data_IF_524946565597
#
_entry.id   IF_524946565597
#
_cell.length_a   1.000
_cell.length_b   1.000
_cell.length_c   1.000
_cell.angle_alpha   90.00
_cell.angle_beta   90.00
_cell.angle_gamma   90.00
#
_symmetry.space_group_name_H-M   'P 1'
#
loop_
_entity.id
_entity.type
_entity.pdbx_description
1 polymer ?
#
# COMPACT_ATOMS: atom_id res chain seq x y z
N UNK A 1 20.30 -6.18 4.78
CA UNK A 1 20.18 -6.77 3.71
C UNK A 1 21.21 -7.80 3.55
N UNK A 2 20.95 -9.53 3.29
CA UNK A 2 21.31 -10.53 3.45
C UNK A 2 21.92 -10.00 1.78
N UNK A 3 23.52 -10.15 1.53
CA UNK A 3 23.98 -10.45 0.23
C UNK A 3 23.49 -11.82 -0.21
N UNK A 4 23.10 -12.17 -1.03
CA UNK A 4 23.16 -13.34 -1.42
C UNK A 4 24.95 -14.05 -1.95
N UNK A 5 24.98 -15.11 -2.37
CA UNK A 5 26.32 -15.37 -3.17
C UNK A 5 26.42 -15.29 -4.56
N UNK A 6 24.78 -15.64 -4.98
CA UNK A 6 24.17 -15.29 -6.31
C UNK A 6 23.60 -13.84 -6.53
N UNK A 7 22.87 -13.53 -8.03
CA UNK A 7 22.50 -12.48 -7.99
C UNK A 7 20.73 -12.73 -8.18
N UNK A 8 20.51 -13.56 -7.91
CA UNK A 8 18.88 -13.74 -7.42
C UNK A 8 18.63 -13.36 -6.22
N UNK A 9 17.37 -12.87 -6.01
CA UNK A 9 17.37 -11.94 -4.71
C UNK A 9 16.09 -12.90 -4.18
N UNK A 10 15.12 -13.73 -4.87
CA UNK A 10 14.30 -14.10 -4.32
C UNK A 10 14.46 -15.77 -3.99
N UNK A 11 15.72 -16.03 -4.47
CA UNK A 11 15.94 -17.94 -4.25
C UNK A 11 17.10 -18.11 -4.11
N UNK A 12 18.17 -17.10 -4.10
CA UNK A 12 19.67 -17.23 -3.92
C UNK A 12 20.21 -17.60 -3.36
N UNK A 13 21.38 -18.63 -3.30
CA UNK A 13 22.25 -19.12 -2.39
C UNK A 13 22.61 -18.59 -1.35
N UNK A 14 22.21 -18.56 0.14
CA UNK A 14 22.89 -17.67 1.30
C UNK A 14 24.09 -17.98 1.24
N UNK A 15 25.08 -17.10 1.49
CA UNK A 15 26.71 -17.37 2.19
C UNK A 15 26.64 -18.37 3.65
N UNK A 16 28.02 -19.42 3.02
CA UNK A 16 27.76 -20.20 4.56
C UNK A 16 27.89 -19.09 5.80
N UNK A 17 28.43 -18.32 6.05
CA UNK A 17 27.95 -17.57 6.93
C UNK A 17 26.88 -16.79 7.61
N UNK A 18 25.98 -17.29 6.97
CA UNK A 18 24.67 -16.66 7.11
C UNK A 18 23.67 -17.71 6.23
N UNK A 19 24.10 -19.10 6.57
CA UNK A 19 23.25 -20.21 6.04
C UNK A 19 21.48 -19.84 5.61
N UNK A 20 21.12 -19.43 6.77
CA UNK A 20 19.64 -19.29 7.24
C UNK A 20 18.97 -18.18 5.93
N UNK A 21 18.08 -18.39 4.99
CA UNK A 21 16.96 -17.48 4.22
C UNK A 21 16.01 -17.41 4.85
N UNK A 22 15.90 -15.93 4.84
CA UNK A 22 14.80 -14.75 5.45
C UNK A 22 13.71 -14.37 4.30
N UNK A 23 12.54 -14.62 5.08
CA UNK A 23 11.30 -13.93 4.06
C UNK A 23 11.64 -12.55 3.75
N UNK A 24 11.59 -12.13 2.56
CA UNK A 24 11.86 -11.19 1.89
C UNK A 24 10.50 -10.49 1.01
N UNK A 25 10.24 -9.49 1.63
CA UNK A 25 9.55 -8.73 1.37
C UNK A 25 9.42 -7.73 -0.04
N UNK A 26 8.29 -8.24 -1.09
CA UNK A 26 8.35 -7.37 -2.35
C UNK A 26 7.06 -6.77 -2.51
N UNK A 27 7.34 -5.41 -2.85
CA UNK A 27 6.22 -4.09 -2.94
C UNK A 27 6.52 -4.12 -4.41
N UNK A 28 5.14 -4.53 -4.98
CA UNK A 28 4.82 -4.17 -6.60
C UNK A 28 4.04 -3.11 -6.29
N UNK A 29 3.85 -1.92 -7.47
CA UNK A 29 3.09 -1.06 -7.61
C UNK A 29 2.71 -0.80 -9.07
N UNK A 30 1.81 -1.28 -9.55
CA UNK A 30 1.35 -1.08 -10.86
C UNK A 30 -0.04 0.04 -11.07
N UNK A 31 0.98 1.05 -11.72
CA UNK A 31 -0.37 1.78 -12.38
C UNK A 31 -0.70 1.52 -14.04
N UNK A 32 -1.91 1.37 -14.12
CA UNK A 32 -2.26 1.69 -15.73
C UNK A 32 -2.30 3.22 -16.19
N UNK A 33 -1.27 3.47 -16.69
CA UNK A 33 -0.71 4.75 -17.42
C UNK A 33 -1.47 5.54 -19.03
N UNK A 34 -2.15 3.93 -19.64
CA UNK A 34 -1.98 4.31 -20.91
C UNK A 34 -3.48 5.14 -21.66
N UNK A 35 -4.02 5.22 -19.94
CA UNK A 35 -4.90 6.58 -20.93
C UNK A 35 -4.74 7.82 -20.92
N UNK A 36 -3.66 8.45 -20.48
CA UNK A 36 -2.90 9.38 -20.26
C UNK A 36 -1.65 10.01 -21.19
N UNK A 37 -1.66 8.71 -22.10
CA UNK A 37 -0.53 9.53 -23.24
C UNK A 37 -0.27 9.96 -23.52
N UNK A 38 -1.05 10.70 -24.22
CA UNK A 38 -0.92 12.15 -24.77
C UNK A 38 -0.57 13.66 -23.65
N UNK A 39 -0.52 13.24 -22.26
CA UNK A 39 -0.61 14.13 -21.44
C UNK A 39 0.91 14.12 -20.54
N UNK A 40 1.61 13.27 -21.29
CA UNK A 40 3.23 13.11 -21.10
C UNK A 40 4.05 14.05 -21.64
N UNK A 41 5.06 14.48 -21.17
CA UNK A 41 5.52 15.82 -21.60
C UNK A 41 4.70 16.51 -23.05
N UNK A 42 4.51 17.93 -22.59
CA UNK A 42 3.86 18.96 -23.27
C UNK A 42 5.03 19.13 -23.95
N UNK A 43 5.24 18.47 -25.43
CA UNK A 43 6.61 18.74 -26.25
C UNK A 43 6.59 20.50 -26.68
N UNK A 44 5.15 21.26 -26.34
CA UNK A 44 5.27 22.70 -27.13
C UNK A 44 5.93 23.77 -26.23
N UNK A 45 6.37 23.29 -24.75
CA UNK A 45 6.81 24.09 -24.16
C UNK A 45 8.21 23.50 -23.58
N UNK A 46 8.70 22.43 -23.80
CA UNK A 46 10.20 22.14 -23.54
C UNK A 46 10.33 21.43 -22.51
N UNK A 47 9.38 21.40 -21.41
CA UNK A 47 9.18 20.80 -20.28
C UNK A 47 9.01 19.32 -19.71
N UNK A 48 9.60 18.73 -19.11
CA UNK A 48 9.73 17.46 -18.36
C UNK A 48 8.27 17.36 -17.37
N UNK A 49 7.25 17.74 -17.91
CA UNK A 49 5.73 17.53 -17.16
C UNK A 49 4.66 15.85 -17.13
N UNK A 50 4.95 15.91 -16.05
CA UNK A 50 4.34 13.89 -15.86
C UNK A 50 2.75 14.92 -15.48
N UNK A 51 1.39 13.80 -15.76
CA UNK A 51 0.21 14.88 -15.45
C UNK A 51 -0.15 13.97 -13.84
N UNK A 52 0.92 13.36 -13.12
CA UNK A 52 0.21 12.49 -11.57
C UNK A 52 1.31 12.99 -10.26
N UNK A 53 0.50 12.96 -9.41
CA UNK A 53 0.91 13.56 -8.06
C UNK A 53 0.47 12.38 -7.20
N UNK A 54 1.22 12.30 -6.08
CA UNK A 54 0.84 11.73 -5.25
C UNK A 54 0.03 12.29 -4.30
N UNK A 55 -1.33 11.92 -3.64
CA UNK A 55 -2.38 12.33 -2.67
C UNK A 55 -1.54 13.05 -1.25
N UNK A 56 -0.11 12.89 -1.20
CA UNK A 56 0.66 13.97 0.04
C UNK A 56 0.81 15.05 -1.07
N UNK A 57 0.61 15.58 -1.96
CA UNK A 57 0.66 16.60 -2.67
C UNK A 57 2.51 16.42 -3.39
N UNK A 58 3.30 15.57 -3.62
CA UNK A 58 4.58 15.61 -4.08
C UNK A 58 4.31 14.60 -5.07
N UNK A 59 4.89 15.75 -6.06
CA UNK A 59 5.03 15.25 -7.61
C UNK A 59 6.25 14.87 -8.17
N UNK A 60 7.19 14.88 -7.33
CA UNK A 60 8.78 14.12 -7.63
C UNK A 60 8.81 12.92 -7.38
N UNK A 61 8.27 12.37 -7.08
CA UNK A 61 8.11 11.12 -6.41
C UNK A 61 9.21 10.49 -5.37
N UNK A 62 9.66 11.49 -4.41
CA UNK A 62 10.71 11.34 -3.61
C UNK A 62 10.16 11.30 -2.15
N UNK A 63 9.07 11.26 -2.23
CA UNK A 63 8.23 10.90 -0.67
C UNK A 63 7.26 10.27 -1.02
N UNK A 64 7.96 9.01 -2.18
CA UNK A 64 7.01 8.05 -1.89
C UNK A 64 8.01 6.72 -0.95
N UNK A 65 6.92 6.28 -0.39
CA UNK A 65 7.50 5.40 0.73
C UNK A 65 6.63 4.13 1.30
N UNK A 66 7.38 2.72 1.45
CA UNK A 66 6.41 1.74 2.07
C UNK A 66 6.72 1.20 3.27
N UNK A 67 5.57 1.46 4.45
CA UNK A 67 6.11 0.55 5.27
C UNK A 67 5.19 -0.66 5.13
N UNK A 68 5.89 -1.61 6.31
CA UNK A 68 5.55 -2.75 6.27
C UNK A 68 5.06 -2.73 8.24
N UNK A 69 4.48 -3.50 8.32
CA UNK A 69 3.91 -4.15 9.45
C UNK A 69 3.27 -5.36 9.85
N UNK A 70 4.18 -6.17 10.30
CA UNK A 70 3.95 -7.49 10.53
C UNK A 70 3.03 -7.72 11.55
N UNK A 71 1.55 -8.36 11.80
CA UNK A 71 0.95 -8.84 12.68
C UNK A 71 0.75 -10.50 12.71
N UNK A 72 1.76 -10.80 12.13
CA UNK A 72 0.87 -12.08 11.66
C UNK A 72 1.40 -13.41 12.88
N UNK A 73 0.56 -14.07 13.48
CA UNK A 73 0.89 -15.13 14.73
C UNK A 73 2.27 -16.06 13.61
N UNK A 74 3.38 -16.07 15.18
CA UNK A 74 4.55 -16.50 14.66
C UNK A 74 4.11 -17.82 14.16
N UNK A 75 3.90 -18.91 14.59
CA UNK A 75 2.91 -20.05 14.29
C UNK A 75 2.70 -20.73 13.39
N UNK A 76 2.25 -19.57 13.03
CA UNK A 76 0.93 -19.17 11.20
C UNK A 76 2.34 -19.01 10.24
N UNK A 77 3.06 -18.09 10.55
CA UNK A 77 3.77 -17.39 9.70
C UNK A 77 5.16 -18.66 9.64
N UNK A 78 5.22 -19.60 10.40
CA UNK A 78 6.34 -20.07 10.10
C UNK A 78 6.01 -21.93 9.32
N UNK A 79 4.59 -22.26 9.74
CA UNK A 79 4.08 -23.06 8.71
C UNK A 79 3.87 -22.50 7.79
N UNK A 80 3.35 -21.11 7.52
CA UNK A 80 3.14 -20.83 5.56
C UNK A 80 4.44 -21.29 5.36
N UNK A 81 5.46 -20.58 5.64
CA UNK A 81 6.88 -20.17 5.20
C UNK A 81 7.90 -21.73 4.90
N UNK A 82 7.55 -22.88 6.13
CA UNK A 82 8.29 -24.03 5.59
C UNK A 82 6.90 -25.22 4.55
N UNK A 83 6.23 -24.63 4.69
CA UNK A 83 4.99 -25.85 4.15
C UNK A 83 3.92 -25.29 2.84
N UNK A 84 4.39 -24.32 2.64
CA UNK A 84 3.93 -23.84 1.58
C UNK A 84 4.94 -23.44 0.33
N UNK A 85 5.42 -24.47 -0.22
CA UNK A 85 6.47 -24.32 -1.33
C UNK A 85 5.96 -24.54 -2.40
N UNK A 86 4.63 -24.56 -2.84
CA UNK A 86 4.28 -24.92 -4.26
C UNK A 86 4.56 -23.80 -5.36
N UNK A 87 4.91 -24.19 -6.37
CA UNK A 87 5.77 -23.17 -7.45
C UNK A 87 4.74 -23.07 -8.36
N UNK A 88 3.33 -22.71 -7.89
CA UNK A 88 2.37 -21.97 -9.09
C UNK A 88 2.30 -20.61 -8.44
N UNK A 89 3.23 -20.28 -7.55
CA UNK A 89 2.76 -18.59 -7.42
C UNK A 89 0.96 -18.68 -6.58
N UNK A 90 0.38 -19.73 -6.26
CA UNK A 90 -1.10 -19.43 -6.14
C UNK A 90 -1.25 -19.52 -4.56
N UNK A 91 -1.57 -18.14 -3.57
CA UNK A 91 -1.75 -19.06 -2.47
C UNK A 91 -3.21 -19.72 -2.11
N UNK A 92 -3.66 -20.52 -2.77
CA UNK A 92 -4.97 -20.84 -2.59
C UNK A 92 -4.46 -22.44 -2.13
N UNK A 93 -2.90 -22.79 -3.00
CA UNK A 93 -2.41 -24.30 -2.72
C UNK A 93 -1.79 -24.17 -1.39
N UNK A 94 -1.91 -23.39 -0.38
CA UNK A 94 -1.32 -23.72 1.04
C UNK A 94 -2.54 -24.10 1.84
N UNK A 95 -2.76 -24.68 2.28
CA UNK A 95 -3.22 -25.49 2.99
C UNK A 95 -3.22 -25.39 4.60
N UNK A 96 -2.19 -24.55 4.75
CA UNK A 96 -1.76 -23.70 6.32
C UNK A 96 -2.35 -22.66 6.58
N UNK A 97 -2.88 -21.57 5.48
CA UNK A 97 -3.49 -20.55 5.88
C UNK A 97 -5.29 -20.36 5.92
N UNK A 98 -5.65 -19.49 6.20
CA UNK A 98 -7.25 -19.02 6.35
C UNK A 98 -7.25 -18.66 5.43
N UNK A 99 -7.92 -19.46 3.74
CA UNK A 99 -8.16 -18.62 3.12
C UNK A 99 -9.78 -17.47 3.31
N UNK A 100 -10.11 -16.94 2.60
CA UNK A 100 -10.98 -15.68 2.40
C UNK A 100 -11.40 -15.86 0.76
N UNK A 101 -12.50 -15.25 1.25
CA UNK A 101 -12.98 -15.00 -0.52
C UNK A 101 -12.52 -13.18 -0.51
N UNK A 102 -12.53 -13.14 -1.81
CA UNK A 102 -12.36 -11.71 -2.37
C UNK A 102 -14.15 -10.70 -1.52
N UNK A 103 -14.94 -11.29 -1.68
CA UNK A 103 -15.80 -10.27 -1.06
C UNK A 103 -15.74 -10.40 0.81
N UNK A 104 -15.02 -11.31 1.05
CA UNK A 104 -15.29 -11.30 2.55
C UNK A 104 -13.71 -10.57 3.08
N UNK A 105 -12.85 -10.39 2.07
CA UNK A 105 -11.69 -9.31 1.95
C UNK A 105 -12.15 -7.91 2.02
N UNK A 106 -12.93 -7.71 0.83
CA UNK A 106 -13.38 -6.66 0.60
C UNK A 106 -14.56 -6.03 1.93
N UNK A 107 -15.22 -7.17 2.74
CA UNK A 107 -15.99 -6.18 3.41
C UNK A 107 -15.54 -5.94 4.70
N UNK A 108 -13.88 -6.58 4.88
CA UNK A 108 -13.59 -5.75 6.30
C UNK A 108 -12.85 -4.17 5.64
N UNK A 109 -13.70 -3.22 5.87
CA UNK A 109 -13.43 -2.00 6.05
C UNK A 109 -13.61 -1.57 7.20
N UNK A 110 -12.33 -0.35 7.52
CA UNK A 110 -12.71 0.34 8.67
C UNK A 110 -13.92 1.50 8.27
N UNK A 111 -14.69 2.27 9.23
CA UNK A 111 -15.90 3.33 8.93
C UNK A 111 -14.54 4.45 8.54
N UNK A 112 -15.44 5.26 8.16
CA UNK A 112 -14.99 6.37 7.69
C UNK A 112 -15.21 7.65 8.86
N UNK A 113 -13.68 7.61 9.10
CA UNK A 113 -13.80 8.47 10.46
C UNK A 113 -13.49 10.25 10.54
N UNK A 114 -13.20 10.72 8.72
CA UNK A 114 -12.96 11.80 8.46
C UNK A 114 -14.19 12.23 7.97
N UNK A 115 -14.65 13.29 8.20
CA UNK A 115 -16.08 13.80 7.34
C UNK A 115 -15.92 14.66 5.67
N UNK A 116 -14.71 13.50 4.68
CA UNK A 116 -14.46 14.27 3.72
C UNK A 116 -15.24 13.36 2.92
N UNK A 117 -15.44 14.32 1.46
CA UNK A 117 -15.51 13.20 0.54
C UNK A 117 -14.13 12.71 -0.27
N UNK A 118 -14.34 11.35 -0.23
CA UNK A 118 -13.56 10.47 -0.41
C UNK A 118 -12.97 9.60 -1.88
N UNK A 119 -14.41 10.02 -2.86
CA UNK A 119 -15.13 9.38 -3.95
C UNK A 119 -15.36 10.96 -5.55
N UNK A 120 -15.16 9.86 -6.41
CA UNK A 120 -15.52 10.64 -7.47
C UNK A 120 -14.88 11.90 -7.60
N UNK A 121 -15.22 12.91 -8.84
CA UNK A 121 -14.00 14.21 -8.94
C UNK A 121 -14.26 14.90 -7.78
N UNK A 122 -12.69 15.59 -7.32
CA UNK A 122 -12.75 16.22 -6.20
C UNK A 122 -11.63 17.65 -6.68
N UNK A 123 -12.18 18.91 -6.40
CA UNK A 123 -10.95 20.16 -7.11
C UNK A 123 -9.61 19.97 -5.77
N UNK A 124 -9.32 19.52 -4.90
CA UNK A 124 -8.65 19.39 -4.78
C UNK A 124 -7.67 17.91 -3.96
N UNK A 125 -6.49 17.70 -3.55
CA UNK A 125 -6.20 16.36 -2.75
C UNK A 125 -7.05 16.36 -1.21
N UNK A 126 -7.24 15.50 -1.08
CA UNK A 126 -7.78 15.07 0.28
C UNK A 126 -6.79 15.27 1.48
N UNK A 127 -7.68 15.86 3.00
CA UNK A 127 -6.58 15.75 3.68
C UNK A 127 -6.07 17.37 4.00
N UNK A 128 -6.46 17.92 3.25
CA UNK A 128 -5.57 19.52 3.29
C UNK A 128 -4.02 19.24 2.64
N UNK A 129 -3.69 18.47 1.77
CA UNK A 129 -2.33 18.19 0.99
C UNK A 129 -2.17 19.40 -0.26
N UNK A 130 -1.28 20.47 -0.46
CA UNK A 130 -1.36 21.32 -1.20
C UNK A 130 -0.13 20.79 -2.06
N UNK A 131 -0.36 20.66 -3.16
CA UNK A 131 0.81 20.54 -4.34
C UNK A 131 1.68 20.89 -3.83
N UNK A 132 3.23 20.60 -4.33
CA UNK A 132 4.32 20.76 -3.86
C UNK A 132 5.09 20.47 -5.21
N UNK A 133 5.82 21.28 -5.69
CA UNK A 133 6.09 21.24 -6.89
C UNK A 133 7.84 21.22 -7.28
N UNK A 134 8.53 21.46 -5.65
CA UNK A 134 10.05 21.55 -5.50
C UNK A 134 11.03 21.75 -6.57
N UNK A 135 12.75 22.24 -6.25
CA UNK A 135 12.62 21.11 -5.54
C UNK A 135 13.13 22.19 -4.06
N UNK A 136 12.59 22.94 -3.95
CA UNK A 136 12.56 23.41 -2.23
C UNK A 136 11.54 22.25 -1.41
N UNK A 137 11.59 22.40 -0.06
CA UNK A 137 11.00 22.13 1.27
C UNK A 137 9.31 22.02 0.77
N UNK A 138 8.47 21.25 1.23
CA UNK A 138 7.08 21.24 1.15
C UNK A 138 7.09 22.37 2.08
N UNK A 139 5.70 23.19 1.35
CA UNK A 139 5.09 24.42 2.76
C UNK A 139 4.14 23.58 2.75
N UNK A 140 3.90 23.15 4.23
CA UNK A 140 2.34 22.96 4.97
C UNK A 140 1.42 23.90 4.49
N UNK A 141 0.24 23.23 4.50
CA UNK A 141 -1.22 24.20 4.14
C UNK A 141 -1.05 25.42 4.64
N UNK A 142 -1.14 26.37 4.50
CA UNK A 142 -1.87 27.28 5.12
C UNK A 142 -2.97 27.79 5.76
N UNK A 143 -4.03 27.12 5.31
CA UNK A 143 -5.52 27.58 5.18
C UNK A 143 -6.22 26.31 4.85
N UNK A 144 -5.63 25.20 5.74
CA UNK A 144 -6.70 24.43 6.01
C UNK A 144 -8.28 24.52 7.04
N UNK A 145 -9.43 24.67 6.41
CA UNK A 145 -10.54 24.24 7.07
C UNK A 145 -10.30 23.58 8.52
N UNK A 146 -11.18 23.35 9.66
CA UNK A 146 -10.42 22.58 10.14
C UNK A 146 -10.96 21.16 9.53
N UNK A 147 -10.26 20.32 9.73
CA UNK A 147 -10.57 18.87 9.58
C UNK A 147 -11.70 18.80 10.25
N UNK A 148 -12.42 18.44 8.52
CA UNK A 148 -14.29 17.78 8.67
C UNK A 148 -14.24 16.68 9.99
N UNK A 149 -14.83 16.97 11.44
CA UNK A 149 -14.10 16.87 12.56
C UNK A 149 -14.08 15.12 12.58
N UNK A 150 -13.51 14.67 13.36
CA UNK A 150 -13.48 13.41 13.69
C UNK A 150 -15.39 12.92 14.36
N UNK A 151 -15.95 12.99 13.32
CA UNK A 151 -16.99 12.38 13.67
C UNK A 151 -17.12 10.80 13.91
N UNK A 152 -18.07 10.36 15.15
CA UNK A 152 -18.36 9.19 15.14
C UNK A 152 -18.16 8.51 13.96
N UNK A 153 -17.15 7.59 14.48
CA UNK A 153 -17.31 6.54 12.73
C UNK A 153 -18.03 6.07 12.14
N UNK A 154 -18.73 6.79 10.70
CA UNK A 154 -19.71 6.16 10.15
C UNK A 154 -19.64 4.92 9.60
N UNK A 155 -20.39 3.75 10.62
CA UNK A 155 -20.85 2.47 10.49
C UNK A 155 -21.47 2.14 9.17
N UNK A 156 -20.48 1.93 8.17
CA UNK A 156 -20.76 1.74 6.38
C UNK A 156 -20.49 -0.26 6.38
N UNK A 157 -19.84 -0.49 7.54
CA UNK A 157 -19.99 -1.93 7.23
C UNK A 157 -20.70 -3.10 9.25
N UNK A 158 -20.67 -4.44 8.41
CA UNK A 158 -21.43 -5.23 9.61
C UNK A 158 -20.13 -5.23 10.31
N UNK A 159 -20.96 -5.09 11.91
CA UNK A 159 -19.50 -5.13 13.30
C UNK A 159 -19.78 -6.56 13.51
N UNK A 160 -18.65 -7.54 12.76
CA UNK A 160 -18.63 -9.11 13.18
C UNK A 160 -18.07 -9.41 14.70
N UNK A 161 -17.81 -8.22 15.27
CA UNK A 161 -16.80 -8.27 16.53
C UNK A 161 -17.64 -9.48 17.61
N UNK A 162 -18.86 -9.15 17.43
CA UNK A 162 -19.80 -9.63 18.37
C UNK A 162 -20.49 -11.28 17.77
N UNK A 163 -20.93 -11.00 16.83
CA UNK A 163 -21.24 -12.60 15.59
C UNK A 163 -20.36 -13.39 15.40
N UNK A 164 -19.17 -12.88 14.91
CA UNK A 164 -17.74 -13.73 14.45
C UNK A 164 -16.77 -14.14 15.56
N UNK A 165 -16.95 -12.94 16.62
CA UNK A 165 -15.48 -12.85 17.15
C UNK A 165 -14.23 -12.33 16.70
N UNK A 166 -14.58 -11.77 15.49
CA UNK A 166 -13.82 -11.33 14.72
C UNK A 166 -13.35 -9.82 15.47
N UNK A 167 -11.84 -9.84 15.87
CA UNK A 167 -11.38 -8.70 16.61
C UNK A 167 -9.64 -8.11 15.18
N UNK A 168 -9.57 -6.70 15.49
CA UNK A 168 -8.16 -6.89 15.33
C UNK A 168 -7.56 -7.24 16.74
N UNK A 169 -6.24 -8.58 15.92
CA UNK A 169 -5.24 -8.19 16.71
C UNK A 169 -4.14 -7.56 17.35
#
# INVERSE_FOLDING_TARGET
MSYFNSTEYNTGVCPSTHPNHTISLFYEVLYDINRFADMWYNMSSGSNYQPFVFSNGDTTGYGFHAAFVNRWAVDVLQRATTMCTSDSGNVEDCGKVTQYSYDECNACKLPLAVDEKTDGWVDKLLGCNPVSYGPGPATGPTDCPPSAGHGPPVKNYVDLTTSRGWRYA
#
